data_IF_556201021660
#
_entry.id   IF_556201021660
#
_cell.length_a   1.000
_cell.length_b   1.000
_cell.length_c   1.000
_cell.angle_alpha   90.00
_cell.angle_beta   90.00
_cell.angle_gamma   90.00
#
_symmetry.space_group_name_H-M   'P 1'
#
loop_
_entity.id
_entity.type
_entity.pdbx_description
1 polymer ?
#
# COMPACT_ATOMS: atom_id res chain seq x y z
N UNK A 1 12.46 57.56 -3.88
CA UNK A 1 12.65 56.56 -4.47
C UNK A 1 11.77 55.45 -4.00
N UNK A 2 10.49 54.77 -4.56
CA UNK A 2 9.04 53.77 -3.78
C UNK A 2 9.84 52.61 -4.32
N UNK A 3 10.17 51.59 -3.13
CA UNK A 3 10.23 50.66 -3.37
C UNK A 3 9.02 49.38 -3.18
N UNK A 4 9.09 48.86 -4.45
CA UNK A 4 8.02 47.59 -4.42
C UNK A 4 8.32 46.49 -3.95
N UNK A 5 7.68 46.32 -2.64
CA UNK A 5 7.31 44.78 -2.61
C UNK A 5 6.69 44.11 -3.16
N UNK A 6 7.14 42.99 -4.31
CA UNK A 6 6.21 41.79 -4.97
C UNK A 6 6.10 41.06 -3.44
N UNK A 7 5.31 40.95 -3.16
CA UNK A 7 4.68 39.67 -2.75
C UNK A 7 4.08 38.70 -3.58
N UNK A 8 4.72 37.43 -3.86
CA UNK A 8 4.24 36.45 -4.14
C UNK A 8 3.31 35.34 -3.14
N UNK A 9 2.00 35.83 -3.54
CA UNK A 9 1.29 34.82 -2.82
C UNK A 9 1.05 33.70 -3.36
N UNK A 10 1.98 32.63 -3.20
CA UNK A 10 1.37 30.88 -3.57
C UNK A 10 0.17 30.28 -2.90
N UNK A 11 -0.80 30.17 -4.24
CA UNK A 11 -1.86 29.38 -3.38
C UNK A 11 -1.83 28.20 -3.76
N UNK A 12 -1.86 27.65 -2.70
CA UNK A 12 -1.79 26.25 -2.62
C UNK A 12 -2.90 25.65 -2.21
N UNK A 13 -3.62 25.48 -3.41
CA UNK A 13 -5.12 24.53 -3.94
C UNK A 13 -4.42 23.03 -3.32
N UNK A 14 -5.30 23.29 -1.94
CA UNK A 14 -5.68 21.86 -0.76
C UNK A 14 -6.61 21.40 -1.78
N UNK A 15 -6.61 20.38 -2.60
CA UNK A 15 -7.82 19.33 -3.19
C UNK A 15 -7.91 18.74 -2.11
N UNK A 16 -8.43 18.75 -1.51
CA UNK A 16 -9.69 17.95 -0.81
C UNK A 16 -10.16 16.55 -0.75
N UNK A 17 -9.60 15.99 -1.22
CA UNK A 17 -9.76 14.52 -1.08
C UNK A 17 -10.58 14.06 -0.54
N UNK A 18 -11.98 13.87 -0.79
CA UNK A 18 -12.90 13.63 -0.01
C UNK A 18 -13.34 12.46 0.90
N UNK A 19 -12.94 11.44 -0.19
CA UNK A 19 -13.36 9.65 0.06
C UNK A 19 -12.29 9.40 0.92
N UNK A 20 -12.15 9.51 2.37
CA UNK A 20 -12.11 8.89 3.51
C UNK A 20 -12.81 7.69 3.58
N UNK A 21 -12.50 6.43 2.93
CA UNK A 21 -13.37 5.11 3.59
C UNK A 21 -12.26 4.88 4.92
N UNK A 22 -12.70 4.75 5.74
CA UNK A 22 -12.19 3.79 6.82
C UNK A 22 -11.68 2.97 6.62
N UNK A 23 -10.45 2.32 7.16
CA UNK A 23 -9.73 0.84 6.42
C UNK A 23 -10.07 -0.13 7.46
N UNK A 24 -10.92 0.24 8.44
CA UNK A 24 -11.89 -0.91 9.56
C UNK A 24 -12.95 -1.54 8.98
N UNK A 25 -12.90 -0.96 7.59
CA UNK A 25 -14.21 -2.04 6.94
C UNK A 25 -14.19 -3.50 6.85
N UNK A 26 -12.73 -3.88 6.99
CA UNK A 26 -12.13 -5.43 6.61
C UNK A 26 -11.94 -6.21 8.02
N UNK A 27 -11.73 -5.83 8.84
CA UNK A 27 -11.88 -6.46 10.42
C UNK A 27 -12.60 -5.91 11.15
N UNK A 28 -13.86 -6.84 11.22
CA UNK A 28 -14.72 -6.90 12.52
C UNK A 28 -14.29 -7.50 14.00
N UNK A 29 -13.82 -6.62 14.30
CA UNK A 29 -13.02 -7.03 15.38
C UNK A 29 -13.37 -5.28 16.58
N UNK A 30 -14.27 -5.94 17.86
CA UNK A 30 -14.75 -4.71 18.63
C UNK A 30 -13.95 -3.81 19.34
N UNK A 31 -13.00 -4.98 19.27
CA UNK A 31 -11.71 -3.98 20.07
C UNK A 31 -11.14 -3.30 19.23
N UNK A 32 -10.98 -3.33 18.37
CA UNK A 32 -9.98 -2.14 17.46
C UNK A 32 -10.81 -0.68 17.26
N UNK A 33 -10.16 0.12 17.86
CA UNK A 33 -10.18 1.50 17.68
C UNK A 33 -10.82 2.05 16.10
N UNK A 34 -11.60 3.32 15.96
CA UNK A 34 -11.57 3.88 15.03
C UNK A 34 -10.18 4.15 14.62
N UNK A 35 -9.68 4.43 13.27
CA UNK A 35 -8.41 4.38 12.92
C UNK A 35 -8.59 5.06 11.11
N UNK A 36 -8.20 5.63 10.53
CA UNK A 36 -6.91 5.49 9.47
C UNK A 36 -6.00 6.00 9.20
N UNK A 37 -5.26 5.38 8.17
CA UNK A 37 -4.44 5.78 7.81
C UNK A 37 -4.20 5.59 6.01
N UNK A 38 -3.48 7.09 5.88
CA UNK A 38 -3.17 7.41 4.26
C UNK A 38 -2.08 7.82 4.13
N UNK A 39 -1.19 6.88 2.65
CA UNK A 39 -0.05 7.11 2.91
C UNK A 39 0.54 8.73 2.33
N UNK A 40 -0.98 9.37 1.80
CA UNK A 40 -0.22 10.93 1.63
C UNK A 40 -0.39 11.30 2.75
N UNK A 41 -0.34 11.05 3.70
CA UNK A 41 -0.45 11.74 5.60
C UNK A 41 1.07 11.77 5.96
N UNK A 42 2.00 10.97 5.09
CA UNK A 42 3.47 11.54 4.93
C UNK A 42 3.92 12.35 4.94
N UNK A 43 4.99 12.77 5.54
CA UNK A 43 5.42 13.81 5.09
C UNK A 43 6.39 13.95 3.15
N UNK A 44 6.18 14.61 2.63
CA UNK A 44 6.41 15.00 0.96
C UNK A 44 7.88 14.04 0.23
N UNK A 45 9.14 14.00 1.59
CA UNK A 45 10.13 13.60 1.40
C UNK A 45 9.99 11.80 1.49
N UNK A 46 9.50 11.29 2.47
CA UNK A 46 9.13 10.11 2.97
C UNK A 46 8.47 9.44 1.14
N UNK A 47 7.65 9.76 0.62
CA UNK A 47 6.70 9.60 0.24
C UNK A 47 7.17 9.34 -1.28
N UNK A 48 8.30 10.41 -1.71
CA UNK A 48 9.08 10.30 -2.82
C UNK A 48 10.51 9.14 -2.85
N UNK A 49 10.95 8.97 -1.46
CA UNK A 49 11.87 7.93 -0.91
C UNK A 49 11.16 6.54 -1.19
N UNK A 50 9.76 6.47 -0.79
CA UNK A 50 8.65 4.85 -1.12
C UNK A 50 8.77 4.83 -2.16
N UNK A 51 8.51 5.47 -3.28
CA UNK A 51 8.21 5.61 -4.64
C UNK A 51 9.09 4.78 -5.34
N UNK A 52 10.72 5.83 -5.17
CA UNK A 52 12.10 4.87 -5.57
C UNK A 52 12.11 3.79 -5.17
N UNK A 53 11.79 3.39 -3.91
CA UNK A 53 12.10 2.38 -3.30
C UNK A 53 10.84 1.30 -4.22
N UNK A 54 9.95 1.66 -4.70
CA UNK A 54 8.71 0.67 -5.04
C UNK A 54 9.26 0.45 -6.53
N UNK A 55 9.62 1.60 -7.08
CA UNK A 55 10.17 1.64 -8.60
C UNK A 55 11.26 0.46 -8.94
N UNK A 56 11.93 1.06 -8.09
CA UNK A 56 13.13 -0.04 -8.10
C UNK A 56 13.06 -1.62 -8.17
N UNK A 57 12.05 -2.16 -6.83
CA UNK A 57 11.56 -3.20 -6.56
C UNK A 57 11.16 -4.02 -8.03
N UNK A 58 9.99 -3.10 -8.83
CA UNK A 58 9.77 -3.35 -9.73
C UNK A 58 10.36 -3.32 -11.13
N UNK A 59 11.88 -2.74 -10.89
CA UNK A 59 12.54 -3.06 -12.33
C UNK A 59 13.37 -4.43 -12.19
N UNK A 60 13.65 -4.44 -10.97
CA UNK A 60 14.53 -5.72 -10.60
C UNK A 60 13.90 -7.09 -10.79
N UNK A 61 11.98 -6.93 -10.35
CA UNK A 61 11.54 -8.07 -10.91
C UNK A 61 11.21 -8.10 -12.24
N UNK A 62 11.25 -7.21 -12.91
CA UNK A 62 11.09 -7.50 -14.74
C UNK A 62 12.23 -7.74 -15.25
N UNK A 63 13.48 -7.52 -14.57
CA UNK A 63 14.42 -7.84 -15.28
C UNK A 63 15.41 -6.54 -16.21
N UNK A 64 14.95 -5.28 -15.67
CA UNK A 64 15.21 -4.08 -16.05
C UNK A 64 14.30 -2.83 -16.21
N UNK A 65 14.77 -2.26 -16.19
CA UNK A 65 13.96 -0.54 -16.55
C UNK A 65 13.58 -0.97 -17.66
N UNK A 66 14.24 -1.75 -18.92
CA UNK A 66 13.73 -1.72 -20.52
C UNK A 66 12.49 -2.56 -20.31
N UNK A 67 12.69 -3.49 -19.29
CA UNK A 67 11.15 -4.38 -19.24
C UNK A 67 10.46 -4.19 -17.95
N UNK A 68 10.25 -2.96 -17.83
CA UNK A 68 9.60 -2.85 -16.73
C UNK A 68 8.04 -0.95 -17.59
N UNK A 69 8.05 -0.92 -18.54
CA UNK A 69 6.92 -0.55 -19.21
C UNK A 69 6.32 0.95 -18.33
N UNK A 70 5.21 -0.11 -17.63
CA UNK A 70 4.48 0.38 -16.51
C UNK A 70 4.90 0.35 -14.80
N UNK A 71 6.60 1.32 -14.98
CA UNK A 71 6.72 1.49 -13.76
C UNK A 71 6.92 3.24 -12.62
N UNK A 72 5.73 3.01 -12.27
CA UNK A 72 5.56 4.61 -12.09
C UNK A 72 5.19 4.39 -10.70
N UNK A 73 5.04 5.68 -9.68
CA UNK A 73 4.40 6.04 -8.58
C UNK A 73 4.26 7.36 -8.59
N UNK A 74 3.04 8.03 -8.20
CA UNK A 74 3.40 9.58 -8.16
C UNK A 74 3.02 9.60 -6.76
N UNK A 75 3.98 10.77 -6.08
CA UNK A 75 4.73 10.73 -4.72
C UNK A 75 3.17 11.49 -4.09
N UNK A 76 2.14 12.54 -4.75
CA UNK A 76 1.35 13.31 -4.24
C UNK A 76 0.04 12.34 -3.78
N UNK A 77 -0.57 11.18 -5.08
CA UNK A 77 -1.33 10.22 -4.77
C UNK A 77 -1.06 8.96 -4.27
N UNK A 78 0.20 8.74 -4.36
CA UNK A 78 1.14 7.31 -3.98
C UNK A 78 0.15 5.91 -5.10
N UNK A 79 -0.68 6.56 -5.99
CA UNK A 79 -0.52 5.47 -7.37
C UNK A 79 0.50 4.77 -7.44
N UNK A 80 0.38 3.47 -7.91
CA UNK A 80 1.50 3.24 -8.43
C UNK A 80 0.96 2.21 -9.32
N UNK A 81 2.03 1.64 -10.13
CA UNK A 81 1.75 0.56 -11.07
C UNK A 81 2.81 0.09 -11.20
N UNK A 82 3.28 -1.49 -11.43
CA UNK A 82 4.06 -2.54 -12.12
C UNK A 82 4.14 -3.60 -13.02
N UNK A 83 4.73 -3.09 -13.83
CA UNK A 83 3.91 -4.58 -15.24
C UNK A 83 5.20 -4.70 -15.81
N UNK A 84 5.34 -5.63 -15.94
CA UNK A 84 6.50 -6.10 -17.42
C UNK A 84 6.25 -7.09 -18.41
N UNK A 85 7.40 -6.31 -19.81
CA UNK A 85 7.14 -6.77 -21.12
C UNK A 85 6.75 -7.90 -21.29
N UNK A 86 7.31 -9.15 -20.86
CA UNK A 86 7.19 -10.57 -21.03
C UNK A 86 7.00 -11.24 -19.79
N UNK A 87 6.47 -10.85 -18.66
CA UNK A 87 6.35 -11.59 -17.69
C UNK A 87 4.73 -10.93 -16.42
N UNK A 88 4.09 -11.67 -15.96
CA UNK A 88 3.52 -11.16 -14.86
C UNK A 88 4.90 -11.06 -14.08
N UNK A 89 4.72 -9.52 -13.06
CA UNK A 89 5.96 -9.61 -11.94
C UNK A 89 5.30 -10.81 -10.82
N UNK A 90 6.54 -11.55 -10.56
CA UNK A 90 6.69 -12.94 -9.01
C UNK A 90 6.10 -11.96 -7.95
N UNK A 91 5.60 -10.84 -7.49
CA UNK A 91 5.59 -10.59 -6.44
C UNK A 91 4.12 -10.40 -6.21
N UNK A 92 3.67 -10.70 -4.88
CA UNK A 92 2.49 -10.47 -5.12
C UNK A 92 1.43 -9.28 -3.72
N UNK A 93 0.43 -9.11 -3.97
CA UNK A 93 0.26 -7.77 -3.50
C UNK A 93 0.95 -7.40 -2.13
N UNK A 94 1.43 -8.22 -1.05
CA UNK A 94 1.59 -7.63 0.45
C UNK A 94 3.32 -7.49 0.22
N UNK A 95 3.77 -8.29 -0.83
CA UNK A 95 5.30 -7.84 -0.59
C UNK A 95 5.79 -6.14 -1.53
N UNK A 96 4.58 -5.72 -2.13
CA UNK A 96 5.09 -4.45 -3.12
C UNK A 96 5.68 -3.36 -1.54
N UNK A 97 6.48 -2.42 -1.80
CA UNK A 97 7.25 -1.58 -0.69
C UNK A 97 5.85 -0.93 0.07
N UNK A 98 5.41 -0.49 -1.32
CA UNK A 98 3.69 1.37 -0.94
C UNK A 98 3.13 -0.07 0.07
N UNK A 99 2.54 -1.11 -0.59
CA UNK A 99 1.51 -1.64 -0.01
C UNK A 99 2.08 -2.25 1.98
N UNK A 100 3.34 -2.96 1.87
CA UNK A 100 3.66 -3.19 3.38
C UNK A 100 3.91 -2.06 3.63
N UNK A 101 4.31 -0.82 3.46
CA UNK A 101 4.90 0.58 4.29
C UNK A 101 3.40 0.86 4.57
N UNK A 102 1.61 0.74 3.71
CA UNK A 102 0.53 1.44 4.15
C UNK A 102 0.51 0.34 5.56
N UNK A 103 0.34 -1.21 5.69
CA UNK A 103 0.15 -1.86 6.61
C UNK A 103 1.05 -1.39 7.90
N UNK A 104 2.32 -1.24 7.75
CA UNK A 104 2.79 -0.97 8.95
C UNK A 104 2.34 0.61 9.52
N UNK A 105 2.29 1.46 8.97
CA UNK A 105 1.63 2.56 9.50
C UNK A 105 0.11 2.53 9.59
N UNK A 106 -0.47 1.70 9.09
CA UNK A 106 -1.62 1.44 9.37
C UNK A 106 -1.68 1.05 11.31
N UNK A 107 -1.22 -0.02 11.14
CA UNK A 107 -0.73 -0.53 12.68
C UNK A 107 -0.37 -0.16 13.61
N UNK A 108 0.29 0.95 13.28
CA UNK A 108 0.80 2.73 13.91
C UNK A 108 -0.30 3.16 14.55
N UNK A 109 -1.36 3.12 13.35
CA UNK A 109 -1.94 4.59 13.74
C UNK A 109 -3.39 3.99 14.62
N UNK A 110 -3.69 2.56 14.10
CA UNK A 110 -4.70 1.83 14.73
C UNK A 110 -4.06 2.02 16.94
N UNK A 111 -2.79 1.73 16.68
CA UNK A 111 -2.11 1.83 18.20
C UNK A 111 -2.08 2.88 19.04
N UNK A 112 -2.16 4.31 18.00
CA UNK A 112 -2.54 5.64 18.63
C UNK A 112 -3.50 5.98 18.66
N UNK A 113 -4.69 5.39 18.26
CA UNK A 113 -5.76 5.58 18.56
C UNK A 113 -6.38 4.58 19.70
N UNK A 114 -5.94 3.96 20.43
CA UNK A 114 -6.01 2.89 21.44
C UNK A 114 -6.19 3.71 22.88
N UNK A 115 -5.58 4.78 23.38
CA UNK A 115 -6.14 5.95 24.42
C UNK A 115 -7.62 6.56 24.87
N UNK A 116 -8.07 6.27 23.37
CA UNK A 116 -9.46 6.46 23.48
C UNK A 116 -10.40 5.63 23.19
N UNK A 117 -10.00 4.31 23.62
CA UNK A 117 -11.23 2.91 24.07
C UNK A 117 -11.06 2.84 25.53
N UNK A 118 -11.94 1.54 25.88
CA UNK A 118 -12.32 1.65 27.36
C UNK A 118 -11.37 0.61 27.96
N UNK A 119 -10.52 -0.27 26.68
CA UNK A 119 -9.47 -1.23 27.54
C UNK A 119 -8.56 -0.71 26.42
N UNK A 120 -7.44 -0.24 27.07
CA UNK A 120 -6.35 -0.12 26.07
C UNK A 120 -5.56 -0.58 25.77
N UNK A 121 -5.46 -1.82 26.92
CA UNK A 121 -4.89 -3.15 26.47
C UNK A 121 -5.09 -4.03 25.69
N UNK A 122 -6.62 -4.42 25.40
CA UNK A 122 -7.09 -5.46 24.70
C UNK A 122 -7.03 -4.40 22.72
N UNK A 123 -7.13 -3.31 23.04
CA UNK A 123 -6.77 -2.59 21.76
C UNK A 123 -5.82 -2.60 21.20
N UNK A 124 -4.78 -2.70 22.12
CA UNK A 124 -3.12 -2.55 21.45
C UNK A 124 -2.83 -3.67 21.30
N UNK A 125 -3.91 -5.05 21.90
CA UNK A 125 -3.35 -6.40 21.69
C UNK A 125 -3.87 -6.74 19.69
N UNK A 126 -5.33 -5.87 19.95
CA UNK A 126 -5.87 -6.24 18.45
C UNK A 126 -5.17 -5.57 17.22
N UNK A 127 -4.82 -4.11 17.29
CA UNK A 127 -3.87 -3.47 16.78
C UNK A 127 -2.55 -4.53 15.95
N UNK A 128 -2.25 -4.89 17.04
CA UNK A 128 -1.01 -5.83 17.26
C UNK A 128 -1.37 -6.98 15.97
N UNK A 129 -2.39 -7.95 16.57
CA UNK A 129 -2.77 -9.35 16.09
C UNK A 129 -3.60 -9.11 14.78
N UNK A 130 -4.31 -8.62 14.81
CA UNK A 130 -5.09 -7.63 13.37
C UNK A 130 -4.75 -7.20 12.39
N UNK A 131 -3.28 -6.37 12.34
CA UNK A 131 -2.53 -5.56 11.56
C UNK A 131 -1.31 -5.60 11.69
N UNK A 132 -0.33 -5.13 12.41
CA UNK A 132 0.87 -5.47 12.65
C UNK A 132 1.78 -6.46 12.44
N UNK A 133 1.67 -7.42 13.02
CA UNK A 133 1.57 -8.52 12.44
C UNK A 133 1.74 -9.51 11.73
N UNK A 134 0.64 -9.31 10.38
CA UNK A 134 0.34 -9.65 9.48
C UNK A 134 0.91 -8.98 7.87
N UNK A 135 1.66 -7.85 8.46
CA UNK A 135 2.14 -7.42 7.27
C UNK A 135 3.48 -7.88 6.76
N UNK A 136 3.38 -7.46 5.68
CA UNK A 136 4.43 -8.37 4.87
C UNK A 136 4.16 -9.77 4.71
N UNK A 137 2.95 -10.39 5.21
CA UNK A 137 2.36 -11.80 5.05
C UNK A 137 1.45 -12.19 4.13
N UNK A 138 0.78 -13.35 3.36
CA UNK A 138 -0.31 -13.49 3.00
C UNK A 138 -1.82 -13.01 3.80
N UNK A 139 -1.26 -12.26 4.88
CA UNK A 139 -2.70 -12.22 6.01
C UNK A 139 -2.80 -10.85 6.23
N UNK A 140 -1.46 -10.33 4.99
CA UNK A 140 -1.68 -8.62 5.65
C UNK A 140 -3.22 -7.76 4.55
N UNK A 141 -3.44 -7.10 5.54
CA UNK A 141 -4.73 -6.59 4.99
C UNK A 141 -4.49 -5.45 3.72
N UNK A 142 -5.53 -5.70 2.50
CA UNK A 142 -5.11 -5.38 1.48
C UNK A 142 -4.78 -3.60 1.17
N UNK A 143 -3.81 -3.17 0.54
CA UNK A 143 -3.95 -1.71 0.06
C UNK A 143 -4.05 -1.35 -1.07
N UNK A 144 -5.52 -0.38 -1.09
CA UNK A 144 -5.88 0.18 -2.54
C UNK A 144 -4.96 1.31 -3.11
N UNK A 145 -3.84 0.99 -3.32
CA UNK A 145 -2.84 2.06 -4.20
C UNK A 145 -2.39 1.55 -5.68
N UNK A 146 -2.58 0.84 -6.00
CA UNK A 146 -2.64 -0.11 -7.33
C UNK A 146 -3.52 0.71 -8.44
N UNK A 147 -2.96 1.48 -8.97
CA UNK A 147 -3.79 2.33 -10.24
C UNK A 147 -3.45 1.80 -12.12
N UNK A 148 -3.83 1.94 -12.81
CA UNK A 148 -3.52 1.39 -14.23
C UNK A 148 -2.71 2.57 -15.17
N UNK A 149 -2.92 4.18 -14.65
CA UNK A 149 -1.89 5.03 -14.70
C UNK A 149 -1.69 6.04 -13.90
N UNK A 150 -0.65 6.67 -14.33
CA UNK A 150 -0.72 7.47 -13.25
C UNK A 150 -1.04 8.59 -12.80
N UNK A 151 -1.56 9.32 -13.30
CA UNK A 151 -3.05 10.08 -13.47
C UNK A 151 -3.77 10.39 -12.45
N UNK A 152 -4.29 8.70 -12.45
CA UNK A 152 -5.21 7.82 -11.83
C UNK A 152 -5.18 8.18 -10.36
N UNK A 153 -6.20 8.68 -9.77
CA UNK A 153 -5.96 8.95 -7.74
C UNK A 153 -6.68 7.63 -7.52
N UNK A 154 -5.85 6.74 -6.62
CA UNK A 154 -6.22 5.63 -6.09
C UNK A 154 -7.30 5.61 -5.15
N UNK A 155 -8.44 4.89 -5.47
CA UNK A 155 -9.44 4.42 -4.52
C UNK A 155 -9.51 4.90 -3.07
N UNK A 156 -8.25 4.55 -2.30
CA UNK A 156 -7.75 4.29 -1.08
C UNK A 156 -8.73 2.96 -0.25
N UNK A 157 -9.39 2.15 -1.06
CA UNK A 157 -10.50 1.62 -0.15
C UNK A 157 -11.26 0.38 -0.92
N UNK A 158 -11.39 -0.56 -0.26
CA UNK A 158 -12.04 -2.03 -1.11
C UNK A 158 -12.96 -1.02 -2.12
N UNK A 159 -13.41 -1.92 -3.43
CA UNK A 159 -14.28 -1.84 -4.35
C UNK A 159 -15.84 -1.96 -3.51
N UNK A 160 -16.50 -0.51 -3.58
CA UNK A 160 -18.24 -0.64 -2.99
C UNK A 160 -18.39 -1.69 -3.85
N UNK A 161 -19.08 -2.93 -3.44
CA UNK A 161 -20.50 -3.67 -3.97
C UNK A 161 -21.78 -2.84 -4.04
N UNK A 162 -21.53 -2.11 -4.66
CA UNK A 162 -23.11 -1.38 -5.12
C UNK A 162 -23.78 -1.84 -6.16
N UNK A 163 -24.21 -3.38 -6.26
CA UNK A 163 -25.41 -3.85 -6.63
C UNK A 163 -26.45 -2.90 -6.34
N UNK A 164 -27.00 -2.02 -7.22
CA UNK A 164 -27.84 -1.11 -7.08
C UNK A 164 -28.19 -1.56 -8.38
N UNK A 165 -29.07 -2.51 -8.64
CA UNK A 165 -29.87 -2.33 -10.01
C UNK A 165 -29.97 -1.40 -11.30
N UNK A 166 -29.26 -2.22 -12.34
CA UNK A 166 -29.86 -1.85 -13.65
C UNK A 166 -31.12 -2.34 -14.10
N UNK A 167 -31.90 -1.94 -14.56
CA UNK A 167 -33.16 -2.03 -15.10
C UNK A 167 -32.64 -3.26 -16.09
N UNK A 168 -32.67 -4.24 -16.13
CA UNK A 168 -32.39 -5.06 -16.99
C UNK A 168 -33.54 -5.13 -17.73
N UNK A 169 -33.54 -4.79 -18.97
CA UNK A 169 -34.67 -4.84 -19.85
C UNK A 169 -34.73 -6.50 -20.28
N UNK A 170 -35.58 -7.33 -19.95
CA UNK A 170 -35.92 -8.47 -20.37
C UNK A 170 -36.21 -8.76 -21.50
N UNK A 171 -34.81 -9.50 -22.40
CA UNK A 171 -34.98 -9.91 -23.47
C UNK A 171 -34.98 -11.67 -23.34
N UNK A 172 -35.88 -12.40 -23.63
CA UNK A 172 -36.67 -13.32 -23.42
C UNK A 172 -35.85 -14.41 -23.81
N UNK A 173 -35.81 -15.46 -23.03
CA UNK A 173 -35.44 -17.10 -23.64
C UNK A 173 -35.43 -17.67 -24.72
N UNK A 174 -34.66 -18.18 -24.92
CA UNK A 174 -34.68 -19.15 -26.21
C UNK A 174 -33.81 -20.49 -26.39
N UNK A 175 -33.47 -21.73 -25.42
CA UNK A 175 -33.42 -22.61 -25.77
C UNK A 175 -32.31 -23.23 -26.94
N UNK A 176 -31.01 -23.73 -26.21
CA UNK A 176 -31.21 -25.32 -26.42
C UNK A 176 -30.05 -26.13 -26.27
N UNK A 177 -30.12 -27.12 -25.26
CA UNK A 177 -29.45 -27.95 -24.46
C UNK A 177 -28.05 -28.96 -25.35
N UNK A 178 -26.94 -29.05 -24.58
CA UNK A 178 -26.79 -29.96 -25.76
C UNK A 178 -25.45 -31.04 -24.07
N UNK A 179 -25.24 -32.14 -24.60
CA UNK A 179 -24.46 -33.01 -23.74
C UNK A 179 -23.05 -33.43 -23.85
N UNK A 180 -22.53 -33.99 -22.82
CA UNK A 180 -21.06 -34.46 -23.21
C UNK A 180 -19.84 -34.26 -23.69
N UNK A 181 -18.72 -34.34 -22.74
CA UNK A 181 -18.48 -35.91 -22.47
C UNK A 181 -16.88 -35.82 -21.91
N UNK A 182 -16.69 -36.56 -20.68
CA UNK A 182 -15.59 -37.09 -19.97
C UNK A 182 -14.26 -37.01 -20.92
N UNK A 183 -13.02 -36.54 -19.91
CA UNK A 183 -12.03 -37.18 -20.18
C UNK A 183 -10.67 -36.97 -19.72
N UNK A 184 -10.18 -37.31 -18.40
CA UNK A 184 -9.26 -38.33 -17.52
C UNK A 184 -8.03 -37.83 -18.09
N UNK A 185 -7.35 -37.46 -16.18
CA UNK A 185 -6.31 -38.04 -15.83
C UNK A 185 -4.98 -37.82 -16.50
N UNK A 186 -4.27 -37.39 -15.58
CA UNK A 186 -2.10 -37.86 -15.14
C UNK A 186 -1.54 -36.73 -15.37
N UNK A 187 -0.45 -36.26 -14.51
CA UNK A 187 0.17 -36.39 -13.34
C UNK A 187 1.05 -35.96 -12.73
N UNK A 188 1.29 -35.87 -11.84
CA UNK A 188 2.82 -35.64 -10.69
C UNK A 188 3.99 -35.36 -11.19
N UNK A 189 5.07 -34.93 -10.50
CA UNK A 189 5.98 -34.34 -9.76
C UNK A 189 6.21 -32.84 -10.02
N UNK A 190 7.23 -32.66 -8.65
CA UNK A 190 8.28 -33.14 -7.93
C UNK A 190 7.99 -31.49 -7.02
N UNK A 191 8.57 -32.32 -6.20
CA UNK A 191 8.77 -32.03 -4.24
C UNK A 191 10.63 -31.65 -4.76
N UNK A 192 11.00 -30.23 -4.16
CA UNK A 192 12.19 -30.16 -3.24
C UNK A 192 12.19 -28.98 -3.04
N UNK A 193 12.37 -28.50 -1.93
CA UNK A 193 13.28 -28.44 -0.87
C UNK A 193 14.74 -27.73 -1.21
N UNK A 194 14.74 -26.24 -0.12
CA UNK A 194 15.85 -25.28 0.44
C UNK A 194 15.22 -24.06 1.27
N UNK A 195 15.41 -23.83 2.13
CA UNK A 195 15.74 -23.52 3.31
C UNK A 195 15.86 -22.12 3.33
N UNK A 196 15.00 -21.68 4.62
CA UNK A 196 15.01 -20.41 5.01
C UNK A 196 16.84 -20.39 5.97
N UNK A 197 17.62 -19.50 5.73
CA UNK A 197 18.58 -18.39 6.67
C UNK A 197 19.02 -17.57 7.16
N UNK A 198 18.55 -16.38 7.71
CA UNK A 198 18.45 -15.23 8.30
C UNK A 198 20.32 -14.87 8.52
N UNK A 199 20.37 -13.35 8.44
CA UNK A 199 22.17 -13.17 8.02
C UNK A 199 21.34 -11.68 8.27
N UNK A 200 21.02 -10.88 9.39
CA UNK A 200 21.53 -9.45 10.14
C UNK A 200 22.50 -9.23 10.08
N UNK A 201 23.24 -7.87 9.95
CA UNK A 201 24.62 -7.75 10.26
C UNK A 201 24.73 -6.22 10.45
N UNK A 202 24.72 -5.32 11.50
CA UNK A 202 25.15 -4.27 11.91
C UNK A 202 25.41 -3.40 10.87
N UNK A 203 24.79 -1.89 10.55
CA UNK A 203 25.63 -0.95 10.52
C UNK A 203 25.91 -0.59 12.30
N UNK A 204 26.65 0.01 12.49
CA UNK A 204 27.48 0.94 13.56
C UNK A 204 27.28 2.21 13.56
N UNK A 205 26.61 3.09 13.49
CA UNK A 205 26.00 4.57 13.60
C UNK A 205 27.35 5.16 14.58
N UNK A 206 28.59 5.50 13.75
CA UNK A 206 29.46 6.24 14.85
C UNK A 206 29.00 7.79 15.12
N UNK A 207 28.82 8.41 16.51
CA UNK A 207 28.08 9.48 16.83
C UNK A 207 29.04 9.96 16.32
N UNK A 208 29.41 11.20 15.51
CA UNK A 208 30.35 12.39 16.16
C UNK A 208 29.92 13.66 16.55
N UNK A 209 30.17 13.80 18.61
CA UNK A 209 29.91 14.85 18.48
C UNK A 209 31.01 15.90 18.41
N UNK A 210 30.33 17.19 17.98
CA UNK A 210 31.59 18.33 17.48
C UNK A 210 30.96 19.16 18.71
N UNK A 211 32.13 19.19 19.87
CA UNK A 211 32.29 20.36 20.64
C UNK A 211 32.61 21.82 20.43
N UNK A 212 32.30 22.49 19.93
CA UNK A 212 32.28 23.72 19.50
C UNK A 212 32.43 24.66 20.73
N UNK A 213 33.76 24.54 21.19
CA UNK A 213 34.12 25.56 22.26
C UNK A 213 34.06 26.63 22.30
N UNK A 214 33.20 27.42 23.36
CA UNK A 214 32.94 28.90 23.10
C UNK A 214 34.14 29.54 24.38
N UNK A 215 34.83 30.29 23.32
CA UNK A 215 36.10 31.12 24.17
C UNK A 215 35.30 32.09 24.32
N UNK A 216 35.14 32.64 25.82
CA UNK A 216 34.63 33.60 26.44
C UNK A 216 36.18 34.40 27.20
N UNK A 217 36.03 35.93 26.53
CA UNK A 217 37.25 36.60 27.03
C UNK A 217 37.02 37.14 28.63
#
# INVERSE_FOLDING_TARGET
MKLFAIIYTTIVVLAIFSNVQAQNATVNNPDLPKFQFLLTSKPEADRVQLCEVNKGFCQTNCGGPQKAPMNFCNSTTMGWGCGCSDKVPDLVGYEWPINREHCIGSGQACQAACPGTSDVSKCSQACFTEITQKCGTSAQPPAYYAVSDPSVVPTYAPPSNNNTTSPTNSVNNSTNNSTNTNGSNAENKKQSSASSINHLGNAAVALVIIASGMSLL
#
